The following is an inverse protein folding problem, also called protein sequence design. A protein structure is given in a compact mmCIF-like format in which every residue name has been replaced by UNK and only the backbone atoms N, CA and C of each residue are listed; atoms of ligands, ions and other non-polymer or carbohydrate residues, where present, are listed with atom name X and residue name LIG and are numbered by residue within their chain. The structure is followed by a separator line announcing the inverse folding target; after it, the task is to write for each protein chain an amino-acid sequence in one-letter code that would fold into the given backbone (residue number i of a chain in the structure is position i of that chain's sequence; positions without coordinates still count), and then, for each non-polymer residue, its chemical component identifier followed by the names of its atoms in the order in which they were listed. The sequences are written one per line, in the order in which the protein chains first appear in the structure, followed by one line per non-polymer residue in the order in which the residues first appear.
data_IF_350308794337
#
_entry.id   IF_350308794337
#
_cell.length_a   1.000
_cell.length_b   1.000
_cell.length_c   1.000
_cell.angle_alpha   90.00
_cell.angle_beta   90.00
_cell.angle_gamma   90.00
#
_symmetry.space_group_name_H-M   'P 1'
#
loop_
_entity.id
_entity.type
_entity.pdbx_description
1 polymer ?
#
# COMPACT_ATOMS: atom_id res chain seq x y z
N UNK A 1 -19.22 -21.00 -27.48
CA UNK A 1 -20.55 -21.90 -28.89
C UNK A 1 -21.61 -21.97 -28.73
N UNK A 2 -21.81 -22.62 -26.95
CA UNK A 2 -23.62 -22.72 -27.00
C UNK A 2 -24.45 -21.54 -27.14
N UNK A 3 -23.48 -20.53 -26.66
CA UNK A 3 -24.55 -19.13 -26.53
C UNK A 3 -25.05 -19.23 -28.20
N UNK A 4 -23.71 -18.89 -29.22
CA UNK A 4 -24.01 -18.37 -30.94
C UNK A 4 -24.80 -19.55 -31.20
N UNK A 5 -24.99 -20.86 -30.86
CA UNK A 5 -26.00 -21.98 -31.65
C UNK A 5 -27.42 -21.36 -30.86
N UNK A 6 -27.90 -21.07 -29.48
CA UNK A 6 -29.04 -20.92 -28.72
C UNK A 6 -29.43 -19.21 -29.50
N UNK A 7 -28.40 -19.01 -29.66
CA UNK A 7 -28.99 -16.85 -30.46
C UNK A 7 -29.25 -17.39 -32.20
N UNK A 8 -28.22 -17.97 -32.08
CA UNK A 8 -28.76 -18.40 -34.09
C UNK A 8 -30.13 -19.36 -34.48
N UNK A 9 -29.97 -20.81 -33.59
CA UNK A 9 -31.28 -20.94 -33.49
C UNK A 9 -32.46 -20.33 -33.31
N UNK A 10 -32.82 -19.88 -32.07
CA UNK A 10 -33.67 -19.10 -31.96
C UNK A 10 -33.94 -17.77 -33.17
N UNK A 11 -32.81 -17.56 -33.81
CA UNK A 11 -33.08 -16.17 -34.97
C UNK A 11 -33.84 -16.82 -36.21
N UNK A 12 -32.91 -18.14 -36.68
CA UNK A 12 -33.50 -18.76 -37.32
C UNK A 12 -35.31 -19.64 -36.91
N UNK A 13 -35.42 -19.66 -36.08
CA UNK A 13 -36.63 -20.38 -35.93
C UNK A 13 -38.01 -19.13 -35.95
N UNK A 14 -37.53 -17.66 -35.57
CA UNK A 14 -38.19 -16.43 -35.64
C UNK A 14 -37.58 -16.46 -37.22
N UNK A 15 -37.39 -16.50 -38.15
CA UNK A 15 -37.17 -15.87 -39.26
C UNK A 15 -38.12 -17.01 -40.05
N UNK A 16 -38.10 -18.28 -39.66
CA UNK A 16 -38.93 -19.26 -40.68
C UNK A 16 -40.50 -19.19 -39.93
N UNK A 17 -40.96 -18.79 -38.41
CA UNK A 17 -41.83 -18.24 -38.62
C UNK A 17 -42.69 -17.04 -38.88
N UNK A 18 -41.60 -16.28 -38.84
CA UNK A 18 -41.70 -15.20 -39.90
C UNK A 18 -42.44 -14.70 -41.48
N UNK A 19 -41.75 -16.21 -42.02
CA UNK A 19 -42.02 -16.57 -43.73
C UNK A 19 -43.39 -17.16 -43.59
N UNK A 20 -43.71 -17.86 -42.66
CA UNK A 20 -45.05 -18.45 -42.26
C UNK A 20 -46.44 -17.70 -42.18
N UNK A 21 -46.03 -16.37 -42.07
CA UNK A 21 -46.60 -15.47 -42.01
C UNK A 21 -47.50 -15.02 -40.83
N UNK A 22 -46.62 -15.90 -39.42
CA UNK A 22 -46.39 -15.82 -38.32
C UNK A 22 -46.30 -14.66 -37.39
N UNK A 23 -47.24 -13.62 -37.27
CA UNK A 23 -46.66 -12.29 -36.71
C UNK A 23 -46.36 -12.55 -35.08
N UNK A 24 -44.88 -12.91 -34.41
CA UNK A 24 -44.91 -12.87 -33.38
C UNK A 24 -44.61 -12.06 -32.68
N UNK A 25 -45.60 -11.33 -31.61
CA UNK A 25 -45.25 -10.34 -30.87
C UNK A 25 -44.17 -9.40 -30.44
N UNK A 26 -43.60 -8.72 -30.05
CA UNK A 26 -42.44 -8.29 -30.00
C UNK A 26 -42.06 -8.67 -28.67
N UNK A 27 -42.89 -8.41 -27.33
CA UNK A 27 -43.23 -8.67 -26.29
C UNK A 27 -42.51 -10.41 -26.42
N UNK A 28 -42.80 -11.20 -26.75
CA UNK A 28 -42.84 -12.67 -26.46
C UNK A 28 -40.90 -12.79 -27.10
N UNK A 29 -40.88 -12.31 -28.48
CA UNK A 29 -39.16 -12.31 -28.79
C UNK A 29 -37.95 -11.90 -27.91
N UNK A 30 -38.50 -10.77 -27.54
CA UNK A 30 -37.65 -10.33 -25.65
C UNK A 30 -37.69 -10.73 -25.19
N UNK A 31 -38.92 -11.67 -24.38
CA UNK A 31 -39.40 -12.52 -23.54
C UNK A 31 -38.16 -13.81 -24.02
N UNK A 32 -38.17 -14.01 -25.13
CA UNK A 32 -37.57 -15.08 -25.58
C UNK A 32 -36.21 -15.01 -25.34
N UNK A 33 -35.68 -13.76 -25.88
CA UNK A 33 -34.26 -13.35 -25.98
C UNK A 33 -33.81 -13.28 -24.16
N UNK A 34 -34.26 -12.34 -23.62
CA UNK A 34 -34.09 -12.37 -21.92
C UNK A 34 -34.02 -13.93 -21.40
N UNK A 35 -34.27 -14.72 -21.61
CA UNK A 35 -34.89 -16.21 -21.26
C UNK A 35 -33.48 -17.06 -21.82
N UNK A 36 -33.08 -17.07 -22.93
CA UNK A 36 -31.68 -17.08 -23.90
C UNK A 36 -30.95 -16.80 -23.07
N UNK A 37 -30.87 -15.66 -22.94
CA UNK A 37 -29.68 -14.61 -22.36
C UNK A 37 -29.16 -15.18 -20.99
N UNK A 38 -30.56 -15.26 -20.05
CA UNK A 38 -30.42 -15.96 -18.54
C UNK A 38 -29.60 -17.42 -18.32
N UNK A 39 -30.77 -18.31 -19.09
CA UNK A 39 -29.79 -19.59 -19.44
C UNK A 39 -28.61 -19.68 -19.65
N UNK A 40 -27.87 -19.26 -20.41
CA UNK A 40 -26.65 -18.62 -21.34
C UNK A 40 -26.02 -18.30 -19.79
N UNK A 41 -25.93 -17.49 -19.61
CA UNK A 41 -25.07 -16.41 -18.46
C UNK A 41 -25.53 -18.03 -17.27
N UNK A 42 -26.49 -18.36 -16.68
CA UNK A 42 -26.57 -19.02 -15.73
C UNK A 42 -25.40 -20.04 -15.64
N UNK A 43 -25.95 -21.31 -17.25
CA UNK A 43 -24.92 -22.21 -17.56
C UNK A 43 -23.29 -21.65 -17.70
N UNK A 44 -22.99 -20.85 -17.92
CA UNK A 44 -21.34 -20.44 -18.27
C UNK A 44 -20.78 -20.00 -16.01
N UNK A 45 -22.04 -19.49 -15.77
CA UNK A 45 -21.65 -19.06 -14.23
C UNK A 45 -21.26 -20.54 -13.79
N UNK A 46 -22.19 -21.58 -13.72
CA UNK A 46 -21.90 -22.94 -13.23
C UNK A 46 -20.85 -24.08 -13.61
N UNK A 47 -20.50 -23.20 -14.99
CA UNK A 47 -19.32 -24.10 -15.88
C UNK A 47 -18.07 -23.32 -15.17
N UNK A 48 -18.34 -21.95 -15.01
CA UNK A 48 -16.69 -21.14 -14.85
C UNK A 48 -16.80 -20.96 -12.90
N UNK A 49 -17.76 -20.64 -12.74
CA UNK A 49 -17.65 -21.00 -10.89
C UNK A 49 -16.63 -21.98 -10.33
N UNK A 50 -16.75 -22.77 -10.58
CA UNK A 50 -16.13 -24.30 -10.01
C UNK A 50 -14.57 -23.69 -10.33
N UNK A 51 -14.27 -23.69 -11.57
CA UNK A 51 -13.14 -23.78 -12.11
C UNK A 51 -12.22 -22.99 -11.71
N UNK A 52 -12.84 -21.59 -10.92
CA UNK A 52 -12.09 -20.40 -10.41
C UNK A 52 -11.88 -20.43 -8.96
N UNK A 53 -12.91 -21.51 -8.03
CA UNK A 53 -13.21 -21.28 -6.75
C UNK A 53 -13.36 -22.42 -6.08
N UNK A 54 -12.94 -23.71 -7.17
CA UNK A 54 -13.04 -25.04 -6.25
C UNK A 54 -12.77 -25.15 -4.86
N UNK A 55 -11.22 -25.24 -4.47
CA UNK A 55 -10.70 -25.85 -3.48
C UNK A 55 -10.44 -24.18 -2.47
N UNK A 56 -10.67 -23.39 -2.50
CA UNK A 56 -10.49 -22.45 -1.29
C UNK A 56 -11.61 -21.53 -0.96
N UNK A 57 -13.21 -21.96 -1.25
CA UNK A 57 -14.09 -21.00 -0.51
C UNK A 57 -13.84 -21.09 1.09
N UNK A 58 -13.92 -22.38 1.58
CA UNK A 58 -13.77 -22.51 2.99
C UNK A 58 -12.38 -22.23 3.60
N UNK A 59 -11.75 -22.35 3.05
CA UNK A 59 -10.38 -21.58 3.79
C UNK A 59 -10.29 -20.11 3.59
N UNK A 60 -11.06 -19.61 2.35
CA UNK A 60 -11.50 -18.31 2.15
C UNK A 60 -12.33 -17.84 3.42
N UNK A 61 -13.20 -18.01 3.82
CA UNK A 61 -14.30 -17.71 4.55
C UNK A 61 -13.57 -17.85 6.00
N UNK A 62 -12.98 -18.76 6.44
CA UNK A 62 -11.86 -18.86 7.61
C UNK A 62 -10.76 -17.74 7.48
N UNK A 63 -10.50 -17.34 6.53
CA UNK A 63 -8.96 -16.35 6.54
C UNK A 63 -10.28 -15.17 6.94
N UNK A 64 -11.26 -15.12 6.12
CA UNK A 64 -11.95 -13.75 6.38
C UNK A 64 -12.43 -13.62 7.72
N UNK A 65 -13.10 -14.17 8.14
CA UNK A 65 -13.85 -14.45 9.47
C UNK A 65 -12.53 -14.18 10.93
N UNK A 66 -11.44 -14.86 10.79
CA UNK A 66 -10.18 -14.19 11.53
C UNK A 66 -9.89 -12.62 11.05
N UNK A 67 -9.92 -12.05 10.11
CA UNK A 67 -8.92 -11.32 9.72
C UNK A 67 -10.29 -10.28 10.36
N UNK A 68 -11.65 -10.04 9.75
CA UNK A 68 -12.32 -9.46 10.16
C UNK A 68 -12.44 -9.19 11.96
N UNK A 69 -12.22 -10.04 12.72
CA UNK A 69 -12.62 -10.36 13.86
C UNK A 69 -10.93 -9.70 14.48
N UNK A 70 -9.92 -9.82 14.06
CA UNK A 70 -8.66 -9.20 14.33
C UNK A 70 -8.55 -7.62 14.14
N UNK A 71 -9.25 -7.53 12.86
CA UNK A 71 -9.57 -5.58 12.42
C UNK A 71 -10.69 -4.93 13.43
N UNK A 72 -11.91 -5.88 13.37
CA UNK A 72 -12.69 -5.31 14.86
C UNK A 72 -12.45 -5.31 15.66
N UNK A 73 -11.56 -5.70 16.81
CA UNK A 73 -10.97 -5.88 17.85
C UNK A 73 -10.23 -4.63 17.91
N UNK A 74 -9.43 -4.55 17.07
CA UNK A 74 -8.33 -3.07 16.57
C UNK A 74 -8.91 -2.02 16.55
N UNK A 75 -10.30 -2.19 15.89
CA UNK A 75 -10.92 -0.74 15.86
C UNK A 75 -11.93 -0.15 17.01
N UNK A 76 -12.44 -1.24 17.82
CA UNK A 76 -13.16 -1.16 19.02
C UNK A 76 -12.17 -0.77 20.43
N UNK A 77 -11.09 -0.77 20.32
CA UNK A 77 -9.62 -0.73 21.09
C UNK A 77 -9.19 0.50 20.87
N UNK A 78 -9.46 1.29 19.64
CA UNK A 78 -8.95 2.44 19.18
C UNK A 78 -9.46 3.68 18.02
N UNK A 79 -10.03 4.30 18.75
CA UNK A 79 -10.85 5.22 18.04
C UNK A 79 -9.91 6.58 17.07
N UNK A 80 -8.73 6.49 17.25
CA UNK A 80 -7.95 7.64 16.63
C UNK A 80 -7.53 7.06 15.14
N UNK A 81 -7.06 7.99 14.40
CA UNK A 81 -6.48 7.37 13.20
C UNK A 81 -5.68 7.22 13.54
N UNK A 82 -5.34 5.73 12.65
CA UNK A 82 -4.10 4.88 12.89
C UNK A 82 -4.27 4.54 11.20
N UNK A 83 -2.91 3.57 10.60
CA UNK A 83 -2.69 2.56 9.77
C UNK A 83 -2.44 1.13 10.14
N UNK A 84 -3.03 0.23 9.61
CA UNK A 84 -2.36 -1.10 9.82
C UNK A 84 -1.84 -1.71 8.74
N UNK A 85 -0.75 -2.46 8.78
CA UNK A 85 0.08 -3.15 8.13
C UNK A 85 -0.06 -4.92 8.07
N UNK A 86 0.05 -5.37 7.03
CA UNK A 86 0.35 -6.45 6.96
C UNK A 86 1.87 -7.33 6.41
N UNK A 87 2.01 -8.36 7.21
CA UNK A 87 3.45 -8.92 6.96
C UNK A 87 2.94 -10.52 6.44
N UNK A 88 3.80 -10.90 4.91
CA UNK A 88 3.52 -12.05 4.20
C UNK A 88 1.84 -11.71 3.85
N UNK A 89 2.19 -11.12 2.65
CA UNK A 89 0.63 -10.32 2.05
C UNK A 89 0.47 -11.56 0.97
N UNK A 90 1.15 -12.12 0.61
CA UNK A 90 1.04 -13.66 -0.40
C UNK A 90 2.08 -14.95 -0.22
N UNK A 91 0.91 -15.79 -0.12
CA UNK A 91 1.86 -17.05 0.01
C UNK A 91 1.69 -17.92 -1.44
N UNK A 92 2.90 -18.60 -1.86
CA UNK A 92 3.29 -19.40 -2.84
C UNK A 92 2.86 -20.53 -2.51
N UNK A 93 2.60 -21.64 -3.35
CA UNK A 93 2.65 -23.01 -3.07
C UNK A 93 1.27 -23.45 -2.12
N UNK A 94 -0.32 -22.80 -2.46
CA UNK A 94 -1.18 -23.53 -2.17
C UNK A 94 -1.65 -22.86 -0.51
N UNK A 95 -0.69 -22.57 -0.01
CA UNK A 95 -1.39 -22.07 1.28
C UNK A 95 -2.11 -20.77 1.37
N UNK A 96 -3.15 -20.93 2.24
CA UNK A 96 -4.19 -19.88 1.72
C UNK A 96 -3.87 -18.70 2.52
N UNK A 97 -2.91 -17.81 3.51
CA UNK A 97 -2.98 -17.12 4.38
C UNK A 97 -2.57 -15.96 4.26
N UNK A 98 -2.75 -15.18 3.04
CA UNK A 98 -2.42 -14.14 2.46
C UNK A 98 -3.02 -12.72 2.70
N UNK A 99 -3.03 -11.41 2.84
CA UNK A 99 -3.28 -10.82 2.41
C UNK A 99 -3.35 -9.83 1.34
N UNK A 100 -4.32 -9.92 0.73
CA UNK A 100 -4.54 -9.95 -0.58
C UNK A 100 -4.64 -8.33 -1.06
N UNK A 101 -4.53 -8.37 -1.99
CA UNK A 101 -4.29 -6.68 -2.61
C UNK A 101 -5.16 -6.17 -1.94
N UNK A 102 -5.25 -4.53 -1.81
CA UNK A 102 -6.87 -4.03 -1.19
C UNK A 102 -7.82 -4.77 -0.16
N UNK A 103 -6.91 -5.19 0.41
CA UNK A 103 -7.97 -5.62 1.48
C UNK A 103 -8.02 -4.89 2.68
N UNK A 104 -7.96 -4.01 2.52
CA UNK A 104 -7.81 -2.83 3.13
C UNK A 104 -8.87 -2.14 3.10
N UNK A 105 -9.25 -1.63 1.58
CA UNK A 105 -10.67 -1.04 1.27
C UNK A 105 -11.54 -2.29 1.66
N UNK A 106 -11.28 -3.43 1.32
CA UNK A 106 -12.71 -4.59 1.87
C UNK A 106 -12.96 -4.59 3.37
N UNK A 107 -11.80 -4.26 4.44
CA UNK A 107 -11.97 -4.27 5.22
C UNK A 107 -12.23 -2.90 5.93
N UNK A 108 -12.22 -2.01 5.25
CA UNK A 108 -12.28 -0.73 5.63
C UNK A 108 -11.01 0.08 6.60
N UNK A 109 -9.91 -0.24 6.52
CA UNK A 109 -8.82 0.32 7.62
C UNK A 109 -7.95 1.06 6.57
N UNK A 110 -7.38 1.96 7.39
CA UNK A 110 -6.07 2.68 6.14
C UNK A 110 -4.94 1.97 6.78
N UNK A 111 -4.52 2.40 5.23
CA UNK A 111 -2.94 1.13 4.98
C UNK A 111 -2.27 1.90 4.18
N UNK A 112 -0.81 1.27 4.37
CA UNK A 112 0.27 1.86 3.07
C UNK A 112 -0.07 1.10 2.08
N UNK A 113 -0.31 0.24 1.68
CA UNK A 113 -0.76 -1.33 0.87
C UNK A 113 -1.47 -0.88 -0.01
N UNK A 114 -1.73 -1.08 -1.16
CA UNK A 114 -3.07 -1.31 -2.41
C UNK A 114 -2.36 -1.52 -3.48
N UNK A 115 -3.04 -1.81 -4.39
CA UNK A 115 -3.34 -2.17 -5.65
C UNK A 115 -4.05 -1.19 -6.56
N UNK A 116 -3.50 -0.21 -7.83
CA UNK A 116 -4.12 0.49 -8.47
C UNK A 116 -2.85 0.14 -9.94
N UNK A 117 -4.01 0.31 -11.20
CA UNK A 117 -3.19 0.30 -12.47
C UNK A 117 -2.35 1.74 -12.45
N UNK A 118 -2.82 2.84 -12.12
CA UNK A 118 -2.64 3.92 -12.15
C UNK A 118 -1.53 4.68 -10.96
N UNK A 119 -0.83 4.25 -10.47
CA UNK A 119 0.09 4.77 -8.84
C UNK A 119 0.24 6.27 -9.05
N UNK A 120 0.30 6.74 -8.59
CA UNK A 120 0.65 8.27 -8.23
C UNK A 120 2.60 8.12 -8.72
N UNK A 121 3.35 8.74 -9.56
CA UNK A 121 4.93 8.34 -9.36
C UNK A 121 5.86 8.75 -8.42
N UNK A 122 5.39 9.56 -8.03
CA UNK A 122 6.03 10.38 -6.51
C UNK A 122 5.53 9.84 -5.44
N UNK A 123 4.47 9.09 -5.34
CA UNK A 123 4.49 8.18 -4.43
C UNK A 123 5.04 6.81 -4.15
N UNK A 124 4.82 6.46 -5.67
CA UNK A 124 5.72 5.37 -5.56
C UNK A 124 7.26 5.43 -5.46
N UNK A 125 8.14 6.34 -6.19
CA UNK A 125 8.83 6.86 -5.86
C UNK A 125 9.60 7.22 -4.42
N UNK A 126 8.79 7.19 -3.37
CA UNK A 126 9.22 7.78 -2.02
C UNK A 126 8.97 6.36 -1.57
N UNK A 127 7.76 5.70 -1.88
CA UNK A 127 7.76 4.54 -0.72
C UNK A 127 9.26 3.46 -1.32
N UNK A 128 9.61 3.15 -2.40
CA UNK A 128 11.00 2.96 -2.70
C UNK A 128 11.87 3.08 -2.23
N UNK A 129 12.00 4.61 -2.15
CA UNK A 129 13.27 5.09 -1.35
C UNK A 129 13.44 4.45 0.41
N UNK A 130 11.89 4.49 0.34
CA UNK A 130 11.69 3.97 1.68
C UNK A 130 12.33 2.96 2.16
N UNK A 131 12.35 1.70 0.86
CA UNK A 131 12.56 0.66 1.38
C UNK A 131 11.43 -0.35 0.81
N UNK A 132 10.33 -0.14 0.63
CA UNK A 132 9.28 -0.59 0.42
C UNK A 132 9.25 -1.85 -1.08
N UNK A 133 8.86 -3.12 -1.34
CA UNK A 133 8.92 -3.34 -2.96
C UNK A 133 7.77 -2.75 -3.46
N UNK A 134 8.41 -1.96 -4.64
CA UNK A 134 7.41 -1.53 -5.27
C UNK A 134 7.46 -2.54 -6.59
N UNK A 135 6.21 -3.25 -6.89
CA UNK A 135 6.62 -3.73 -7.96
C UNK A 135 5.96 -2.87 -8.94
N UNK A 136 6.54 -2.72 -10.29
CA UNK A 136 6.16 -2.03 -11.84
C UNK A 136 5.05 -1.05 -11.69
N UNK A 137 3.98 -1.84 -11.07
CA UNK A 137 3.11 -0.96 -11.25
C UNK A 137 2.18 -0.74 -9.83
N UNK A 138 2.84 -0.77 -8.58
CA UNK A 138 1.37 -0.81 -8.23
C UNK A 138 1.31 -1.69 -6.42
N UNK A 139 2.41 -1.93 -5.82
CA UNK A 139 1.73 -2.78 -4.37
C UNK A 139 3.27 -2.62 -3.39
N UNK A 140 2.71 -1.43 -2.36
CA UNK A 140 3.68 -1.36 -1.25
C UNK A 140 3.32 -2.80 -0.30
N UNK A 141 3.55 -4.17 -0.55
CA UNK A 141 3.43 -5.31 0.16
C UNK A 141 4.54 -6.10 0.45
N UNK A 142 5.32 -5.45 1.62
CA UNK A 142 6.44 -6.50 2.63
C UNK A 142 5.81 -7.79 3.13
N UNK A 143 7.19 -8.20 2.94
CA UNK A 143 6.90 -9.69 3.88
C UNK A 143 7.15 -9.32 5.26
N UNK A 144 7.89 -8.36 5.78
CA UNK A 144 8.04 -7.69 6.90
C UNK A 144 7.44 -6.20 7.20
N UNK A 145 7.66 -6.11 8.62
CA UNK A 145 7.58 -5.00 8.87
C UNK A 145 8.87 -3.80 8.71
N UNK A 146 9.25 -2.76 7.98
CA UNK A 146 10.11 -1.68 7.93
C UNK A 146 9.92 -0.96 9.23
N UNK A 147 10.03 -1.22 10.62
CA UNK A 147 9.90 -0.62 11.46
C UNK A 147 10.10 0.94 11.43
N UNK A 148 11.07 1.64 11.05
CA UNK A 148 11.35 2.99 11.13
C UNK A 148 10.39 3.91 9.92
N UNK A 149 10.11 3.09 8.79
CA UNK A 149 9.58 3.64 7.47
C UNK A 149 7.61 3.52 8.27
N UNK A 150 7.28 2.54 8.64
CA UNK A 150 6.21 2.12 8.86
C UNK A 150 5.78 2.78 10.49
N UNK A 151 6.72 3.36 11.41
CA UNK A 151 6.56 4.20 11.62
C UNK A 151 6.25 5.21 11.63
N UNK A 152 7.04 6.20 10.79
CA UNK A 152 6.89 7.40 10.35
C UNK A 152 5.73 7.90 9.27
N UNK A 153 5.40 6.96 8.48
CA UNK A 153 4.18 6.72 8.08
C UNK A 153 2.50 6.56 9.01
N UNK A 154 2.82 6.82 10.58
CA UNK A 154 1.98 6.26 10.97
C UNK A 154 1.13 4.94 11.28
N UNK A 155 2.04 3.65 10.80
CA UNK A 155 1.20 2.54 10.93
C UNK A 155 1.60 1.85 12.51
N UNK A 156 0.66 1.50 12.77
CA UNK A 156 -0.07 1.92 14.38
C UNK A 156 0.16 0.59 14.81
N UNK A 157 -0.51 -0.59 14.10
CA UNK A 157 -0.78 -1.50 14.06
C UNK A 157 -0.84 -2.85 12.83
N UNK A 158 0.07 -3.73 13.36
CA UNK A 158 0.75 -4.97 12.23
C UNK A 158 0.46 -6.40 12.94
N UNK A 159 -0.09 -7.20 11.45
CA UNK A 159 -0.61 -8.13 11.22
C UNK A 159 0.26 -8.89 11.18
N UNK A 160 0.90 -10.03 11.61
CA UNK A 160 2.26 -10.48 11.22
C UNK A 160 1.80 -12.39 12.29
N UNK A 161 2.33 -12.91 11.56
CA UNK A 161 2.53 -14.69 11.78
C UNK A 161 3.50 -14.54 12.45
N UNK A 162 4.88 -13.75 12.61
CA UNK A 162 5.70 -14.17 13.46
C UNK A 162 6.07 -12.66 14.38
N UNK A 163 6.73 -12.91 14.99
CA UNK A 163 7.10 -11.69 16.01
C UNK A 163 8.51 -10.79 15.33
N UNK A 164 8.70 -9.29 15.26
CA UNK A 164 9.81 -8.69 14.86
C UNK A 164 9.85 -7.83 16.36
N UNK A 165 11.18 -7.16 16.80
CA UNK A 165 11.98 -7.26 17.48
C UNK A 165 11.47 -5.45 17.50
N UNK A 166 10.86 -5.00 18.72
CA UNK A 166 10.59 -3.64 18.56
C UNK A 166 9.13 -3.64 18.49
N UNK A 167 8.00 -4.66 18.14
CA UNK A 167 6.74 -4.94 17.90
C UNK A 167 6.01 -5.39 19.68
N UNK A 168 5.16 -4.88 20.01
CA UNK A 168 4.58 -5.70 21.41
C UNK A 168 3.20 -6.09 20.59
N UNK A 169 3.07 -7.63 20.82
CA UNK A 169 1.92 -8.62 20.71
C UNK A 169 0.94 -7.73 21.94
N UNK A 170 -0.49 -7.84 21.47
CA UNK A 170 -1.75 -7.68 21.91
C UNK A 170 -2.27 -8.74 22.81
N UNK A 171 -2.01 -8.68 23.28
CA UNK A 171 -2.63 -10.26 23.92
C UNK A 171 -3.82 -10.10 24.30
N UNK A 172 -4.37 -8.98 24.38
CA UNK A 172 -6.14 -9.12 24.71
C UNK A 172 -6.70 -9.08 23.12
N UNK A 173 -6.32 -9.01 22.00
CA UNK A 173 -7.06 -9.59 20.87
C UNK A 173 -6.12 -10.98 20.32
N UNK A 174 -7.25 -11.95 20.81
CA UNK A 174 -7.13 -13.65 20.37
C UNK A 174 -7.56 -13.42 18.85
N UNK A 175 -6.65 -14.03 18.41
CA UNK A 175 -6.74 -14.55 17.12
C UNK A 175 -6.71 -16.09 16.82
N UNK A 176 -7.67 -16.51 16.21
CA UNK A 176 -7.82 -18.16 16.02
C UNK A 176 -6.77 -18.72 14.59
N UNK A 177 -6.83 -17.67 13.95
CA UNK A 177 -5.51 -17.47 12.83
C UNK A 177 -3.89 -17.79 12.98
N UNK A 178 -3.10 -18.05 11.89
CA UNK A 178 -2.11 -17.73 12.40
C UNK A 178 -1.83 -16.14 12.70
N UNK A 179 -2.33 -15.20 11.79
CA UNK A 179 -1.54 -14.06 12.16
C UNK A 179 -2.41 -13.71 13.17
N UNK A 180 -1.01 -12.77 14.33
CA UNK A 180 -1.42 -12.29 15.64
C UNK A 180 -1.42 -10.56 15.18
N UNK A 181 -2.11 -9.57 16.21
CA UNK A 181 -2.16 -8.47 16.18
C UNK A 181 -0.49 -7.72 16.78
N UNK A 182 0.18 -6.79 16.55
CA UNK A 182 1.12 -6.54 17.46
C UNK A 182 0.87 -4.61 17.07
N UNK A 183 1.12 -3.76 18.13
CA UNK A 183 1.52 -2.85 18.21
C UNK A 183 2.73 -1.88 18.08
N UNK A 184 2.58 -1.32 17.02
CA UNK A 184 4.21 -0.49 16.81
C UNK A 184 4.29 0.54 17.90
N UNK A 185 4.86 0.94 18.81
CA UNK A 185 4.90 1.64 19.85
C UNK A 185 5.92 3.07 19.62
N UNK A 186 6.32 3.11 18.35
CA UNK A 186 7.04 3.98 17.51
C UNK A 186 6.19 4.79 16.78
N UNK A 187 5.19 4.50 16.13
CA UNK A 187 4.44 4.96 15.32
C UNK A 187 3.83 6.57 15.82
N UNK A 188 4.03 7.18 14.54
CA UNK A 188 4.52 8.73 14.49
C UNK A 188 2.51 9.08 14.33
N UNK A 189 2.22 10.24 15.35
CA UNK A 189 0.46 10.86 14.67
C UNK A 189 0.44 10.68 12.92
N UNK A 190 -0.53 11.03 12.87
CA UNK A 190 -1.11 11.45 11.11
C UNK A 190 -0.66 12.71 11.01
N UNK A 191 -0.47 13.82 11.75
CA UNK A 191 -0.43 15.25 11.84
C UNK A 191 1.09 15.78 12.57
N UNK A 192 1.34 16.22 12.57
CA UNK A 192 2.72 16.86 13.42
C UNK A 192 3.31 18.17 13.31
N UNK A 193 3.55 18.84 14.46
CA UNK A 193 3.96 20.11 14.18
C UNK A 193 5.66 19.45 14.31
N UNK A 194 6.49 20.17 13.06
CA UNK A 194 7.87 20.58 13.10
C UNK A 194 8.43 21.65 12.89
N UNK A 195 9.89 21.87 13.62
CA UNK A 195 10.66 23.05 12.67
C UNK A 195 11.06 23.12 11.14
N UNK A 196 10.70 23.69 10.21
CA UNK A 196 11.04 23.68 8.74
C UNK A 196 12.22 24.49 8.00
N UNK A 197 12.90 25.13 9.33
CA UNK A 197 14.18 25.51 8.98
C UNK A 197 15.48 25.16 9.44
N UNK A 198 16.04 24.29 8.81
CA UNK A 198 17.34 23.66 9.07
C UNK A 198 18.30 23.82 7.94
N UNK A 199 19.28 24.60 7.50
CA UNK A 199 19.86 25.08 6.84
C UNK A 199 21.06 24.07 6.74
N UNK A 200 21.41 23.32 8.20
CA UNK A 200 22.16 21.82 7.97
C UNK A 200 22.14 20.51 7.18
N UNK A 201 20.90 20.39 7.11
CA UNK A 201 19.85 19.55 6.31
C UNK A 201 19.69 19.53 5.01
N UNK A 202 19.92 20.49 4.53
CA UNK A 202 20.49 21.26 2.75
C UNK A 202 21.40 20.23 2.77
N UNK A 203 22.53 20.19 3.43
CA UNK A 203 23.98 19.34 2.80
C UNK A 203 23.02 18.18 3.15
N UNK A 204 22.90 17.88 3.82
CA UNK A 204 22.70 16.16 4.34
C UNK A 204 21.97 15.64 3.32
N UNK A 205 20.98 16.36 2.35
CA UNK A 205 19.86 16.32 1.75
C UNK A 205 20.72 16.01 0.01
N UNK A 206 21.92 16.64 0.03
CA UNK A 206 22.75 16.28 -1.27
C UNK A 206 24.11 15.59 -1.06
N UNK A 207 23.74 15.14 0.10
CA UNK A 207 24.83 13.55 0.61
C UNK A 207 24.31 12.37 0.87
N UNK A 208 22.85 12.31 0.77
CA UNK A 208 22.05 11.58 1.29
C UNK A 208 22.18 10.40 -0.17
N UNK A 209 22.61 9.21 0.24
CA UNK A 209 22.39 8.06 -0.89
C UNK A 209 20.62 8.09 -1.67
N UNK A 210 20.59 8.58 -2.72
CA UNK A 210 19.02 8.25 -2.80
C UNK A 210 18.58 6.35 -2.72
N UNK A 211 19.78 6.18 -3.23
CA UNK A 211 19.64 4.48 -3.52
C UNK A 211 19.73 3.32 -1.76
N UNK A 212 19.97 4.31 -0.84
CA UNK A 212 20.21 4.03 0.99
C UNK A 212 19.08 4.23 1.29
N UNK A 213 18.08 3.19 1.67
CA UNK A 213 16.92 3.27 2.20
C UNK A 213 16.85 3.38 3.89
N UNK A 214 17.84 3.00 4.32
CA UNK A 214 18.43 3.47 5.66
C UNK A 214 18.80 4.80 6.15
N UNK A 215 19.60 5.52 5.02
CA UNK A 215 20.38 6.62 5.22
C UNK A 215 19.08 7.69 5.10
N UNK A 216 18.09 7.28 3.92
CA UNK A 216 17.25 8.46 3.38
C UNK A 216 15.76 8.55 4.37
N UNK A 217 15.62 7.10 5.52
CA UNK A 217 15.10 7.06 6.85
C UNK A 217 15.30 7.81 7.77
N UNK A 218 17.30 7.90 7.85
CA UNK A 218 17.85 8.95 8.66
C UNK A 218 17.54 10.33 8.73
N UNK A 219 17.63 10.66 7.26
CA UNK A 219 17.33 12.17 6.85
C UNK A 219 15.95 12.73 7.29
N UNK A 220 14.80 11.69 6.34
CA UNK A 220 13.71 12.05 6.90
C UNK A 220 13.35 12.56 8.40
N UNK A 221 13.66 11.69 9.52
CA UNK A 221 13.54 11.76 10.89
C UNK A 221 14.39 12.98 11.22
N UNK A 222 15.28 13.39 10.66
CA UNK A 222 16.28 14.58 11.24
C UNK A 222 15.48 15.54 10.60
N UNK A 223 14.48 15.78 9.77
CA UNK A 223 13.82 16.49 9.01
C UNK A 223 12.61 17.07 10.11
N UNK A 224 12.20 15.96 10.50
CA UNK A 224 11.06 16.23 11.68
C UNK A 224 11.46 16.24 12.81
N UNK A 225 12.74 16.27 13.07
CA UNK A 225 13.26 16.46 14.71
C UNK A 225 13.47 17.65 14.66
N UNK A 226 14.30 18.17 13.73
CA UNK A 226 15.03 19.44 13.38
C UNK A 226 16.57 19.49 13.55
N UNK A 227 16.95 18.35 13.52
CA UNK A 227 18.83 18.20 13.68
C UNK A 227 18.89 16.63 13.03
N UNK A 228 20.21 17.00 12.96
CA UNK A 228 20.93 15.42 12.58
C UNK A 228 20.77 15.01 13.36
N UNK A 229 20.14 13.29 13.06
CA UNK A 229 20.20 12.17 13.94
C UNK A 229 20.26 10.79 13.17
N UNK A 230 20.69 9.94 13.46
CA UNK A 230 20.23 8.80 13.02
C UNK A 230 19.93 7.88 13.72
N UNK A 231 18.73 7.22 13.16
CA UNK A 231 18.15 5.79 13.98
C UNK A 231 18.43 4.26 13.30
N UNK A 232 19.03 4.82 12.08
CA UNK A 232 20.04 3.47 11.41
C UNK A 232 21.42 3.38 11.73
N UNK A 233 22.13 2.48 11.99
CA UNK A 233 23.11 2.52 12.32
C UNK A 233 24.09 0.95 10.96
N UNK A 234 25.12 1.56 10.17
CA UNK A 234 25.82 0.35 9.44
C UNK A 234 26.29 -0.72 10.58
N UNK A 235 26.32 -2.02 9.74
CA UNK A 235 26.53 -2.93 9.88
C UNK A 235 27.86 -3.32 9.58
N UNK A 236 28.89 -4.32 10.07
CA UNK A 236 29.96 -4.48 9.59
C UNK A 236 29.56 -5.92 8.91
N UNK A 237 29.77 -6.32 7.62
CA UNK A 237 29.66 -7.72 6.97
C UNK A 237 30.74 -8.42 6.41
N UNK A 238 30.47 -9.25 6.16
CA UNK A 238 31.61 -10.14 5.39
C UNK A 238 31.17 -10.98 4.38
N UNK A 239 31.15 -11.10 3.39
CA UNK A 239 30.87 -11.68 1.84
C UNK A 239 31.61 -13.22 1.93
N UNK A 240 30.99 -14.29 2.30
CA UNK A 240 31.84 -15.60 2.32
C UNK A 240 31.26 -17.07 1.44
N UNK A 241 30.86 -15.91 0.41
CA UNK A 241 30.59 -17.16 -1.15
C UNK A 241 31.69 -17.07 -2.03
N UNK A 242 32.16 -18.41 -2.36
CA UNK A 242 33.60 -18.69 -2.83
C UNK A 242 33.42 -18.25 -4.34
N UNK A 243 34.23 -17.88 -4.95
CA UNK A 243 34.02 -17.92 -6.61
C UNK A 243 32.87 -16.83 -7.29
N UNK A 244 33.55 -17.14 -8.60
CA UNK A 244 32.46 -16.56 -9.63
C UNK A 244 31.24 -17.24 -9.76
N UNK A 245 30.38 -16.50 -9.25
CA UNK A 245 28.69 -17.09 -9.58
C UNK A 245 28.30 -17.95 -10.38
N UNK A 246 28.57 -19.37 -9.98
CA UNK A 246 28.38 -20.09 -10.52
C UNK A 246 26.48 -20.18 -10.49
N UNK A 247 25.72 -20.67 -12.02
CA UNK A 247 24.56 -20.86 -12.05
C UNK A 247 23.59 -21.58 -10.60
N UNK A 248 22.83 -21.02 -9.91
CA UNK A 248 22.11 -21.62 -8.96
C UNK A 248 23.14 -21.64 -7.52
N UNK A 249 24.27 -20.89 -7.40
CA UNK A 249 25.09 -20.64 -6.53
C UNK A 249 24.22 -19.72 -5.50
N UNK A 250 24.12 -19.96 -4.27
CA UNK A 250 24.22 -19.04 -3.21
C UNK A 250 24.69 -17.87 -3.03
N UNK A 251 24.90 -16.87 -3.15
CA UNK A 251 25.95 -15.52 -2.17
C UNK A 251 25.41 -15.47 -0.78
N UNK A 252 26.44 -15.64 -0.09
CA UNK A 252 26.38 -15.75 1.68
C UNK A 252 26.71 -14.82 2.63
N UNK A 253 26.57 -14.26 3.43
CA UNK A 253 27.29 -13.37 4.10
C UNK A 253 26.90 -13.33 5.29
N UNK A 254 28.05 -12.99 6.18
CA UNK A 254 27.66 -12.93 7.80
C UNK A 254 28.05 -11.61 8.26
N UNK A 255 26.77 -11.14 8.48
CA UNK A 255 26.71 -9.69 9.47
C UNK A 255 26.91 -9.63 10.90
N UNK A 256 27.74 -9.17 11.31
CA UNK A 256 27.61 -8.59 12.72
C UNK A 256 27.01 -7.84 13.23
N UNK A 257 26.31 -8.41 14.66
CA UNK A 257 25.15 -7.78 15.12
C UNK A 257 25.76 -7.49 16.22
N UNK A 258 24.99 -5.70 16.11
CA UNK A 258 25.09 -5.18 16.84
C UNK A 258 24.57 -5.21 18.98
N UNK A 259 25.09 -5.09 19.61
CA UNK A 259 24.38 -5.59 21.39
C UNK A 259 23.10 -4.42 21.61
N UNK A 260 22.60 -4.62 22.18
CA UNK A 260 21.31 -4.00 23.08
C UNK A 260 19.87 -4.31 22.49
N UNK A 261 19.08 -2.99 22.29
CA UNK A 261 17.87 -3.28 21.96
C UNK A 261 17.49 -3.06 20.08
N UNK A 262 17.94 -3.67 19.43
CA UNK A 262 18.10 -3.30 17.76
C UNK A 262 16.78 -4.49 17.09
N UNK A 263 16.22 -3.76 15.98
CA UNK A 263 15.70 -4.57 15.03
C UNK A 263 16.90 -4.19 14.05
N UNK A 264 16.98 -5.65 12.99
CA UNK A 264 18.59 -5.66 12.12
C UNK A 264 17.56 -6.04 10.52
N UNK A 265 18.18 -5.26 9.91
CA UNK A 265 17.25 -4.93 8.60
C UNK A 265 18.98 -5.20 7.75
N UNK A 266 18.31 -5.92 5.60
CA UNK A 266 19.22 -5.93 5.02
C UNK A 266 18.64 -5.45 3.84
N UNK A 267 19.39 -5.14 2.75
CA UNK A 267 18.84 -4.55 1.60
C UNK A 267 20.12 -5.40 0.37
N UNK A 268 19.61 -5.96 -0.49
CA UNK A 268 20.59 -6.67 -1.52
C UNK A 268 20.22 -6.33 -2.62
N UNK A 269 20.16 -5.25 -2.92
CA UNK A 269 20.08 -4.89 -4.69
C UNK A 269 21.00 -5.71 -5.96
N UNK A 270 20.28 -5.84 -6.63
CA UNK A 270 21.17 -6.46 -7.98
C UNK A 270 20.08 -6.33 -9.30
N UNK A 271 21.06 -6.51 -10.26
CA UNK A 271 20.90 -6.07 -11.48
C UNK A 271 19.86 -6.54 -12.20
N UNK A 272 19.27 -7.45 -12.30
CA UNK A 272 18.67 -8.72 -12.92
C UNK A 272 16.72 -8.42 -12.42
N UNK A 273 16.13 -7.62 -12.59
CA UNK A 273 15.37 -7.20 -11.84
C UNK A 273 13.63 -8.47 -12.20
N UNK A 274 14.32 -9.53 -12.99
CA UNK A 274 12.85 -10.50 -13.55
C UNK A 274 13.36 -11.73 -12.81
N UNK A 275 14.42 -12.00 -12.21
CA UNK A 275 14.75 -12.95 -11.35
C UNK A 275 13.84 -13.24 -10.10
N UNK A 276 13.65 -14.60 -9.56
CA UNK A 276 12.93 -14.76 -8.61
C UNK A 276 14.38 -14.89 -7.64
N UNK A 277 14.50 -14.38 -6.51
CA UNK A 277 15.36 -14.53 -5.59
C UNK A 277 14.76 -15.41 -4.02
N UNK A 278 15.50 -16.34 -3.83
CA UNK A 278 15.07 -16.72 -2.37
C UNK A 278 16.10 -16.82 -1.13
N UNK A 279 15.63 -16.14 -0.36
CA UNK A 279 16.30 -15.38 0.61
C UNK A 279 16.28 -15.98 1.99
N UNK A 280 17.80 -16.49 2.93
CA UNK A 280 17.81 -17.29 3.96
C UNK A 280 18.46 -16.79 5.04
N UNK A 281 17.63 -16.68 6.01
CA UNK A 281 18.47 -15.96 6.90
C UNK A 281 18.67 -16.93 8.03
N UNK A 282 19.45 -17.02 8.95
CA UNK A 282 19.92 -17.80 9.83
C UNK A 282 19.94 -19.17 9.75
N UNK A 283 19.74 -20.04 8.56
CA UNK A 283 19.38 -21.19 8.11
C UNK A 283 17.59 -21.62 8.25
N UNK A 284 17.24 -20.43 9.16
CA UNK A 284 15.89 -21.43 9.64
C UNK A 284 14.46 -20.31 9.18
N UNK A 285 14.97 -19.01 8.78
CA UNK A 285 13.76 -18.60 8.13
C UNK A 285 13.93 -18.21 6.47
N UNK A 286 13.43 -18.97 5.33
CA UNK A 286 13.51 -18.72 4.01
C UNK A 286 12.15 -17.84 3.11
N UNK A 287 12.41 -16.49 2.57
CA UNK A 287 11.58 -16.20 2.08
C UNK A 287 11.68 -16.10 0.58
N UNK A 288 10.38 -15.69 -0.34
CA UNK A 288 11.05 -14.94 -1.36
C UNK A 288 11.64 -13.61 -1.36
N UNK A 289 12.53 -12.79 -2.44
CA UNK A 289 12.64 -11.77 -1.83
C UNK A 289 12.71 -10.36 -3.22
N UNK A 290 12.47 -11.32 -4.39
CA UNK A 290 12.05 -10.41 -5.26
C UNK A 290 10.93 -11.62 -5.94
N UNK A 291 10.33 -11.38 -6.57
CA UNK A 291 9.24 -11.76 -7.81
C UNK A 291 8.54 -10.59 -8.55
N UNK A 292 8.69 -10.10 -9.35
CA UNK A 292 7.87 -8.76 -10.11
C UNK A 292 8.60 -7.81 -9.40
N UNK A 293 8.74 -7.79 -8.03
CA UNK A 293 9.02 -6.63 -7.33
C UNK A 293 10.30 -6.26 -7.39
N UNK A 294 10.87 -5.23 -7.23
CA UNK A 294 12.35 -4.86 -6.78
C UNK A 294 12.76 -5.42 -5.12
N UNK A 295 13.87 -5.57 -5.12
CA UNK A 295 14.69 -5.91 -3.99
C UNK A 295 13.56 -4.75 -2.70
N UNK A 296 13.57 -4.94 -2.06
CA UNK A 296 12.59 -4.52 -0.47
C UNK A 296 13.74 -4.72 0.53
N UNK A 297 13.53 -3.68 1.50
CA UNK A 297 14.37 -4.11 3.09
C UNK A 297 13.56 -5.62 3.25
N UNK A 298 14.33 -6.29 4.32
CA UNK A 298 14.17 -7.68 4.88
C UNK A 298 15.19 -7.64 6.59
N UNK A 299 14.09 -7.86 7.25
CA UNK A 299 14.17 -8.33 8.68
C UNK A 299 15.04 -9.39 8.48
N UNK A 300 16.26 -9.31 9.51
CA UNK A 300 16.76 -10.11 10.21
C UNK A 300 16.67 -10.37 10.93
N UNK A 301 16.03 -11.72 11.91
CA UNK A 301 15.40 -12.37 12.58
C UNK A 301 17.20 -12.41 13.82
N UNK A 302 17.24 -12.22 14.76
CA UNK A 302 17.69 -12.62 15.67
C UNK A 302 17.55 -12.85 17.37
N UNK A 303 18.68 -13.89 17.72
CA UNK A 303 18.32 -14.28 18.59
C UNK A 303 19.24 -13.46 20.07
N UNK A 304 18.13 -13.20 20.69
CA UNK A 304 19.36 -12.25 22.08
C UNK A 304 20.18 -13.16 22.57
N UNK A 305 21.15 -11.78 22.72
CA UNK A 305 22.47 -12.03 22.39
C UNK A 305 23.33 -12.18 21.18
N UNK A 306 22.65 -12.94 20.16
CA UNK A 306 23.23 -13.49 18.53
C UNK A 306 24.62 -11.88 18.31
N UNK A 307 26.02 -12.26 18.02
CA UNK A 307 26.75 -11.94 17.76
C UNK A 307 26.53 -11.53 16.21
N UNK A 308 26.40 -12.69 15.52
CA UNK A 308 26.90 -12.96 14.37
C UNK A 308 24.96 -13.19 13.51
N UNK A 309 24.57 -12.66 12.35
CA UNK A 309 23.16 -13.44 11.36
C UNK A 309 24.40 -13.91 9.97
N UNK A 310 23.49 -15.21 9.68
CA UNK A 310 23.90 -15.84 8.12
C UNK A 310 22.77 -14.72 7.44
N UNK A 311 22.95 -14.53 6.23
CA UNK A 311 22.07 -14.16 5.13
C UNK A 311 22.65 -14.72 4.20
N UNK A 312 22.07 -15.37 3.39
CA UNK A 312 21.86 -16.42 1.88
C UNK A 312 20.65 -16.24 1.18
N UNK A 313 21.27 -15.39 -0.06
CA UNK A 313 20.18 -14.95 -1.67
C UNK A 313 20.76 -15.84 -2.91
N UNK A 314 19.68 -16.50 -3.22
CA UNK A 314 19.83 -17.24 -4.58
C UNK A 314 19.05 -17.58 -5.53
N UNK A 315 19.36 -17.54 -6.65
CA UNK A 315 18.32 -17.24 -7.72
C UNK A 315 16.94 -18.79 -7.29
N UNK A 316 15.96 -18.75 -7.74
CA UNK A 316 15.34 -19.87 -7.57
C UNK A 316 15.24 -20.51 -8.81
N UNK A 317 15.69 -19.76 -9.93
CA UNK A 317 15.76 -20.08 -11.46
C UNK A 317 16.89 -20.86 -12.00
N UNK A 318 17.80 -20.81 -10.96
CA UNK A 318 19.21 -21.12 -11.22
C UNK A 318 20.31 -20.24 -12.01
N UNK A 319 19.06 -19.19 -12.12
CA UNK A 319 20.52 -18.08 -12.55
C UNK A 319 21.49 -17.33 -11.61
N UNK A 320 22.25 -16.71 -12.03
CA UNK A 320 23.61 -16.42 -11.39
C UNK A 320 22.96 -14.64 -10.82
N UNK A 321 22.83 -14.49 -9.86
CA UNK A 321 22.88 -13.58 -8.86
C UNK A 321 23.84 -12.33 -8.60
N UNK A 322 24.14 -11.44 -9.24
CA UNK A 322 25.51 -10.20 -9.01
C UNK A 322 24.77 -9.24 -8.30
N UNK A 323 24.36 -9.45 -6.80
CA UNK A 323 24.44 -8.20 -5.57
C UNK A 323 25.45 -6.78 -5.60
N UNK A 324 25.13 -6.13 -5.81
CA UNK A 324 26.18 -4.64 -5.89
C UNK A 324 25.26 -3.51 -4.94
N UNK A 325 25.99 -3.44 -4.01
CA UNK A 325 25.96 -2.49 -2.82
C UNK A 325 24.54 -3.07 -1.95
N UNK A 326 25.06 -4.24 -1.15
CA UNK A 326 24.61 -4.09 -0.48
C UNK A 326 24.73 -3.60 1.13
N UNK A 327 23.47 -3.45 1.61
CA UNK A 327 23.48 -3.20 3.21
C UNK A 327 22.98 -3.59 3.84
N UNK A 328 23.35 -3.45 5.17
CA UNK A 328 22.97 -4.00 6.23
C UNK A 328 23.46 -3.23 7.51
N UNK A 329 21.63 -2.93 8.47
CA UNK A 329 21.85 -2.10 9.24
C UNK A 329 21.20 -2.21 10.88
N UNK A 330 21.67 -1.81 11.25
CA UNK A 330 20.65 -2.02 13.20
C UNK A 330 19.79 -1.12 13.35
N UNK A 331 18.37 -0.89 13.47
CA UNK A 331 17.68 0.15 13.86
C UNK A 331 17.77 0.37 15.25
N UNK A 332 18.22 1.50 16.11
CA UNK A 332 18.28 1.13 17.43
C UNK A 332 16.95 1.84 17.94
N UNK A 333 16.64 0.77 18.70
CA UNK A 333 15.03 0.79 19.22
C UNK A 333 15.25 1.99 19.88
N UNK A 334 16.34 2.50 20.98
CA UNK A 334 16.04 3.49 22.54
C UNK A 334 16.18 4.51 21.41
N UNK A 335 17.26 5.05 20.72
CA UNK A 335 17.10 6.16 19.70
C UNK A 335 15.78 6.13 19.45
N UNK A 336 15.34 5.37 18.24
CA UNK A 336 13.66 5.43 17.85
C UNK A 336 12.44 5.91 18.78
N UNK A 337 12.83 5.50 19.97
CA UNK A 337 11.74 5.43 20.93
C UNK A 337 11.58 7.19 21.32
N UNK A 338 13.02 7.16 21.86
CA UNK A 338 13.38 8.86 22.33
C UNK A 338 12.98 9.73 20.87
N UNK A 339 13.17 9.77 20.19
CA UNK A 339 13.26 11.00 18.56
C UNK A 339 11.81 10.74 18.68
N UNK A 340 10.80 9.38 18.30
CA UNK A 340 9.68 9.61 17.86
C UNK A 340 8.77 10.14 19.19
N UNK A 341 9.04 10.14 20.63
CA UNK A 341 7.82 10.31 21.63
C UNK A 341 8.68 12.05 21.21
N UNK A 342 9.56 12.42 20.86
CA UNK A 342 9.79 13.99 20.86
C UNK A 342 9.10 14.39 19.55
N UNK A 343 9.39 13.98 18.40
CA UNK A 343 8.48 14.38 17.40
C UNK A 343 7.31 14.21 17.59
N UNK A 344 6.05 12.95 18.38
CA UNK A 344 4.93 13.13 18.80
C UNK A 344 4.57 14.42 19.54
N UNK A 345 5.45 14.92 20.59
CA UNK A 345 5.08 15.84 21.47
C UNK A 345 4.44 17.35 20.34
N UNK A 346 4.69 17.27 19.40
CA UNK A 346 4.26 18.33 18.55
C UNK A 346 2.98 18.05 17.45
N UNK A 347 1.86 17.29 18.18
CA UNK A 347 0.50 16.88 17.97
C UNK A 347 -0.38 17.93 17.85
N UNK A 348 -0.90 18.44 16.78
CA UNK A 348 -1.67 19.32 16.97
C UNK A 348 -3.03 18.92 17.52
N UNK A 349 -3.65 19.94 18.68
CA UNK A 349 -4.73 20.56 19.78
C UNK A 349 -5.77 19.16 19.05
N UNK A 350 -6.16 19.52 17.95
CA UNK A 350 -6.91 18.60 17.47
C UNK A 350 -7.09 18.05 16.10
N UNK A 351 -7.66 17.10 15.87
CA UNK A 351 -7.55 16.26 14.59
C UNK A 351 -8.67 15.62 14.08
N UNK A 352 -9.45 15.66 13.13
CA UNK A 352 -10.36 14.89 12.27
C UNK A 352 -9.91 14.64 11.19
N UNK A 353 -10.00 13.46 10.62
CA UNK A 353 -9.15 12.52 9.61
C UNK A 353 -11.05 12.12 9.20
N UNK A 354 -11.35 12.59 7.80
CA UNK A 354 -12.40 11.73 7.25
C UNK A 354 -11.93 11.69 6.09
N UNK A 355 -13.04 10.75 5.10
CA UNK A 355 -13.11 10.60 3.77
C UNK A 355 -13.45 12.03 2.89
N UNK A 356 -12.28 12.43 1.92
CA UNK A 356 -11.66 13.66 1.73
C UNK A 356 -12.09 14.49 2.79
N UNK A 357 -11.76 14.72 3.70
CA UNK A 357 -11.91 15.94 4.40
C UNK A 357 -10.91 15.90 6.03
N UNK A 358 -10.14 17.09 6.09
CA UNK A 358 -8.69 16.61 7.06
C UNK A 358 -9.40 17.92 7.71
N UNK A 359 -9.34 18.30 9.19
CA UNK A 359 -9.25 19.13 9.84
C UNK A 359 -8.25 19.03 10.88
N UNK A 360 -7.45 20.15 11.31
CA UNK A 360 -6.30 20.09 12.51
C UNK A 360 -6.44 21.53 13.20
N UNK A 361 -6.45 22.22 14.66
CA UNK A 361 -6.51 23.06 15.15
C UNK A 361 -4.81 23.25 15.58
N UNK A 362 -4.10 23.81 15.51
CA UNK A 362 -2.32 24.43 16.18
C UNK A 362 -2.72 25.29 17.16
N UNK A 363 -2.42 25.08 18.48
CA UNK A 363 -2.83 26.62 19.49
C UNK A 363 -1.43 27.10 19.75
N UNK A 364 -0.53 28.47 20.17
CA UNK A 364 -0.22 28.50 20.23
C UNK A 364 1.42 28.63 19.29
N UNK A 365 1.46 28.38 18.36
CA UNK A 365 2.60 27.94 17.77
C UNK A 365 3.68 28.80 17.89
N UNK A 366 4.75 28.39 18.17
CA UNK A 366 5.79 29.80 19.00
C UNK A 366 6.48 30.79 17.61
N UNK A 367 6.51 30.48 16.71
CA UNK A 367 6.98 31.39 15.44
C UNK A 367 6.52 30.68 14.27
N UNK A 368 6.77 31.47 13.02
CA UNK A 368 6.59 31.31 11.66
C UNK A 368 7.42 30.49 11.13
N UNK A 369 8.61 29.55 11.79
CA UNK A 369 9.50 28.55 11.39
C UNK A 369 8.92 27.15 11.72
N UNK A 370 8.04 27.13 12.01
CA UNK A 370 6.92 25.69 11.66
C UNK A 370 5.96 25.32 10.85
N UNK A 371 6.24 24.09 10.57
CA UNK A 371 4.82 23.24 9.61
C UNK A 371 4.38 22.44 10.07
N UNK A 372 3.25 22.04 9.82
CA UNK A 372 2.24 21.38 9.63
C UNK A 372 2.79 20.15 8.59
N UNK A 373 3.65 18.89 9.66
CA UNK A 373 3.46 17.69 8.41
C UNK A 373 2.62 16.87 8.66
N UNK A 374 1.91 16.23 7.43
CA UNK A 374 0.79 15.78 7.27
C UNK A 374 1.06 14.12 6.66
N UNK A 375 0.89 13.25 7.11
CA UNK A 375 0.80 11.70 6.53
C UNK A 375 -0.19 11.62 5.35
N UNK A 376 0.32 12.35 4.48
CA UNK A 376 -0.62 12.33 3.64
C UNK A 376 -0.22 12.23 2.41
N UNK A 377 -0.24 11.30 0.93
CA UNK A 377 0.09 11.70 -0.09
C UNK A 377 -0.21 12.65 -1.16
N UNK A 378 0.44 13.40 -1.95
CA UNK A 378 -0.17 14.20 -2.46
C UNK A 378 -0.79 14.05 -3.43
N UNK A 379 -1.95 14.90 -3.83
CA UNK A 379 -3.24 14.85 -4.83
C UNK A 379 -3.27 16.42 -4.96
N UNK A 380 -3.66 16.26 -6.20
CA UNK A 380 -4.03 17.91 -7.68
C UNK A 380 -4.98 18.11 -6.98
N UNK A 381 -6.50 17.02 -6.34
CA UNK A 381 -7.52 17.02 -5.63
C UNK A 381 -7.79 18.05 -4.54
N UNK A 382 -6.82 17.73 -3.87
CA UNK A 382 -6.71 18.25 -2.09
C UNK A 382 -6.98 19.72 -2.54
N UNK A 383 -7.85 20.63 -1.60
CA UNK A 383 -7.63 22.13 -1.74
C UNK A 383 -7.47 22.71 -0.25
N UNK A 384 -6.44 23.67 0.21
CA UNK A 384 -5.78 23.75 1.65
C UNK A 384 -6.49 24.94 1.72
N UNK A 385 -6.56 25.37 2.71
CA UNK A 385 -7.08 26.57 3.34
C UNK A 385 -6.04 26.78 4.91
N UNK A 386 -5.45 27.62 5.27
CA UNK A 386 -5.44 27.94 7.06
C UNK A 386 -6.03 29.41 7.34
N UNK A 387 -6.87 29.22 8.39
CA UNK A 387 -7.64 30.54 8.72
C UNK A 387 -8.33 30.54 8.01
N UNK A 388 -8.93 29.65 7.49
CA UNK A 388 -9.69 30.31 6.33
C UNK A 388 -9.57 30.47 4.86
N UNK A 389 -8.01 30.90 4.90
CA UNK A 389 -7.53 31.28 3.55
C UNK A 389 -7.08 30.32 2.58
N UNK A 390 -7.50 30.72 1.15
CA UNK A 390 -6.69 29.35 0.53
C UNK A 390 -5.19 29.17 0.56
N UNK A 391 -3.99 28.40 0.91
CA UNK A 391 -2.93 28.77 1.28
C UNK A 391 -1.97 27.85 0.40
N UNK A 392 -0.98 28.22 -0.44
CA UNK A 392 0.39 26.99 -0.33
C UNK A 392 1.12 25.99 0.30
N UNK A 393 1.49 25.14 -0.33
CA UNK A 393 1.70 24.24 0.56
C UNK A 393 3.36 23.60 -0.22
N UNK A 394 4.31 23.37 1.16
CA UNK A 394 5.01 22.39 0.27
C UNK A 394 5.05 20.98 0.61
N UNK A 395 6.01 20.14 0.21
CA UNK A 395 6.29 18.69 0.28
C UNK A 395 7.25 18.29 0.40
N UNK A 396 7.26 17.44 1.10
CA UNK A 396 8.14 16.28 1.88
C UNK A 396 8.80 15.80 0.67
N UNK A 397 9.89 15.75 0.40
CA UNK A 397 9.86 14.91 -0.73
C UNK A 397 9.18 14.38 -1.99
N UNK A 398 8.36 15.53 -2.81
CA UNK A 398 7.28 15.59 -3.96
C UNK A 398 6.04 14.87 -3.18
N UNK A 399 6.37 14.33 -2.25
CA UNK A 399 5.13 13.21 -1.73
C UNK A 399 3.79 13.64 -0.44
N UNK A 400 4.83 14.42 0.57
CA UNK A 400 3.84 14.10 2.18
C UNK A 400 3.82 16.02 1.84
N UNK A 401 2.38 15.90 2.71
CA UNK A 401 2.18 17.65 3.19
C UNK A 401 3.17 18.18 3.79
N UNK A 402 3.39 19.32 3.73
CA UNK A 402 4.39 20.34 4.57
C UNK A 402 3.24 21.68 4.74
N UNK A 403 3.15 21.82 5.57
CA UNK A 403 2.08 23.19 5.78
C UNK A 403 2.67 24.32 6.56
N UNK A 404 3.09 25.30 5.53
CA UNK A 404 3.35 26.12 6.61
C UNK A 404 2.45 27.00 7.54
N UNK A 405 2.93 27.37 9.19
CA UNK A 405 2.30 27.54 9.82
C UNK A 405 2.59 28.87 10.81
N UNK A 406 1.48 29.97 10.77
CA UNK A 406 1.93 31.27 11.33
C UNK A 406 2.05 31.25 12.92
N UNK A 407 2.88 32.50 13.51
CA UNK A 407 2.59 32.14 15.15
C UNK A 407 1.80 32.55 15.40
N UNK A 408 1.14 31.83 16.73
CA UNK A 408 -0.04 31.67 17.29
C UNK A 408 -1.11 30.48 17.10
N UNK A 409 -2.58 30.96 16.46
CA UNK A 409 -3.29 29.73 16.15
C UNK A 409 -3.69 29.45 14.86
N UNK A 410 -3.74 28.46 14.67
CA UNK A 410 -3.96 28.63 13.09
C UNK A 410 -4.84 26.99 13.13
N UNK A 411 -6.21 27.06 12.32
CA UNK A 411 -6.89 26.33 11.36
C UNK A 411 -6.60 25.72 10.44
N UNK A 412 -6.30 24.64 9.96
CA UNK A 412 -5.99 23.92 8.82
C UNK A 412 -7.13 23.42 8.50
N UNK A 413 -7.49 23.04 7.07
CA UNK A 413 -8.59 22.44 6.65
C UNK A 413 -8.33 21.91 5.06
N UNK A 414 -8.24 20.64 5.15
CA UNK A 414 -8.05 20.38 3.67
C UNK A 414 -9.15 19.45 2.95
N UNK A 415 -9.76 19.82 1.96
CA UNK A 415 -10.99 19.41 0.90
C UNK A 415 -10.47 18.72 -0.07
N UNK A 416 -10.72 17.53 -0.97
CA UNK A 416 -10.56 16.63 -1.27
C UNK A 416 -11.64 17.08 -2.54
N UNK A 417 -11.14 17.55 -3.41
CA UNK A 417 -11.91 17.82 -4.65
C UNK A 417 -11.77 16.92 -5.96
N UNK A 418 -12.22 15.58 -6.52
CA UNK A 418 -12.03 15.14 -7.37
C UNK A 418 -11.59 15.81 -8.93
N UNK A 419 -10.41 15.75 -9.34
CA UNK A 419 -10.04 16.38 -10.64
C UNK A 419 -11.07 16.10 -11.73
N UNK A 420 -11.09 17.23 -12.41
CA UNK A 420 -12.15 16.86 -13.46
C UNK A 420 -13.44 16.39 -13.48
N UNK A 421 -14.16 16.14 -12.14
CA UNK A 421 -15.44 16.04 -12.25
C UNK A 421 -16.22 16.68 -12.41
N UNK A 422 -16.14 17.95 -12.41
CA UNK A 422 -17.68 19.03 -12.55
C UNK A 422 -17.18 18.80 -14.07
N UNK A 423 -16.31 18.75 -14.76
CA UNK A 423 -15.92 19.37 -16.37
C UNK A 423 -16.76 17.41 -16.74
N UNK A 424 -16.42 16.45 -16.53
CA UNK A 424 -17.18 15.71 -16.84
C UNK A 424 -18.33 15.25 -16.77
N UNK A 425 -18.96 16.02 -15.50
CA UNK A 425 -20.56 15.78 -15.68
C UNK A 425 -21.09 16.79 -15.91
N UNK A 426 -20.91 17.94 -16.39
CA UNK A 426 -21.46 18.84 -17.56
C UNK A 426 -21.27 18.42 -18.97
N UNK A 427 -19.98 17.72 -19.54
CA UNK A 427 -19.84 17.18 -20.49
C UNK A 427 -20.58 15.83 -21.03
N UNK A 428 -21.52 14.95 -19.50
CA UNK A 428 -22.35 14.31 -19.88
C UNK A 428 -23.32 14.22 -19.58
N UNK A 429 -23.82 15.80 -19.02
CA UNK A 429 -25.51 16.45 -19.07
C UNK A 429 -25.90 16.51 -20.66
N UNK A 430 -24.27 17.70 -21.82
CA UNK A 430 -24.33 17.86 -22.75
C UNK A 430 -24.65 16.47 -23.64
N UNK A 431 -24.16 15.51 -23.31
CA UNK A 431 -24.57 14.78 -24.56
C UNK A 431 -25.59 13.43 -23.86
N UNK A 432 -26.15 13.67 -23.03
CA UNK A 432 -27.60 13.08 -22.79
C UNK A 432 -28.87 14.18 -23.61
N UNK A 433 -28.40 15.49 -23.03
CA UNK A 433 -28.91 16.35 -23.97
C UNK A 433 -29.47 16.44 -25.25
N UNK A 434 -28.04 16.35 -26.32
CA UNK A 434 -27.66 16.11 -27.05
C UNK A 434 -28.56 15.14 -27.91
N UNK A 435 -28.19 13.87 -27.50
CA UNK A 435 -29.02 12.90 -27.52
C UNK A 435 -30.57 12.45 -27.98
N UNK A 436 -31.35 13.21 -26.07
CA UNK A 436 -32.87 13.55 -26.55
C UNK A 436 -33.17 14.03 -27.31
N UNK A 437 -32.52 15.31 -27.58
CA UNK A 437 -32.81 16.40 -28.73
C UNK A 437 -32.95 15.67 -29.92
N UNK A 438 -31.91 14.77 -30.39
CA UNK A 438 -31.72 13.53 -31.59
C UNK A 438 -33.05 12.70 -31.54
N UNK A 439 -33.52 12.13 -30.46
CA UNK A 439 -34.27 11.04 -30.56
C UNK A 439 -35.66 11.99 -31.03
N UNK A 440 -35.84 13.21 -30.28
CA UNK A 440 -37.24 13.77 -30.62
C UNK A 440 -36.90 14.59 -32.28
N UNK A 441 -36.38 15.25 -32.66
CA UNK A 441 -36.04 15.34 -33.93
C UNK A 441 -36.56 14.24 -35.12
N UNK A 442 -35.74 13.21 -34.38
CA UNK A 442 -36.22 11.92 -35.44
C UNK A 442 -37.27 11.40 -35.24
N UNK A 443 -37.96 11.39 -33.84
CA UNK A 443 -39.23 10.66 -33.73
C UNK A 443 -40.42 11.59 -34.34
N UNK A 444 -40.38 12.67 -34.60
CA UNK A 444 -41.23 14.09 -35.21
C UNK A 444 -41.07 14.18 -37.27
N UNK A 445 -39.68 13.62 -37.26
CA UNK A 445 -39.42 13.13 -38.72
C UNK A 445 -40.43 12.24 -38.98
N UNK A 446 -40.43 10.77 -38.25
CA UNK A 446 -41.13 9.57 -38.67
C UNK A 446 -42.58 10.12 -38.52
N UNK A 447 -43.23 11.13 -37.68
CA UNK A 447 -44.47 11.15 -37.48
C UNK A 447 -45.26 12.35 -38.85
N UNK A 448 -44.07 12.93 -39.50
CA UNK A 448 -44.56 13.81 -40.50
C UNK A 448 -44.19 13.07 -42.02
N UNK A 449 -43.73 11.87 -41.68
CA UNK A 449 -43.76 10.96 -43.28
C UNK A 449 -44.66 10.01 -43.02
N UNK A 450 -45.31 9.89 -42.01
CA UNK A 450 -47.00 8.78 -41.82
C UNK A 450 -48.13 9.53 -41.87
#
# INVERSE_FOLDING_TARGET
ALFILLTSGLYILLKLASMQGAAIPRRIFAAALVLAFSLDLSINAKLLIPIYSSDNVASYQSYRTNQEALISSIKNSDSSFYRISQTTTRSFGGSHLTAYYNEALAYNYASISGYTSSPDDNQRAFLDRLGYPMCGENMCITNTSILGADSLLGVKYILSPYRINGLQKISSIKSKGRKKAYRNPYALPFALIYPDHHPDLTEKKTNTDPENPFEYQNYLYSILYGQDISIYEPLHYRRTSIGNSQKGTPQIYSVDLKQGNYAFYGNIPWDTVMDRAMLTVNKTYTTRYSWWLAPSLFYIPSRQNARTASVSIKSAEGYSIHPDGEQFYGLNLDTLSRITRKISSGQPDKLSVKNGYIRAVCHNVTDDHHSLYLSVPYDRGWQIYINGKKTSYNLIDNCLYSLPLKKGDNTIEMRYVCPMLRVGAVISILGILLTITMTLIENKKRRLEK
#
